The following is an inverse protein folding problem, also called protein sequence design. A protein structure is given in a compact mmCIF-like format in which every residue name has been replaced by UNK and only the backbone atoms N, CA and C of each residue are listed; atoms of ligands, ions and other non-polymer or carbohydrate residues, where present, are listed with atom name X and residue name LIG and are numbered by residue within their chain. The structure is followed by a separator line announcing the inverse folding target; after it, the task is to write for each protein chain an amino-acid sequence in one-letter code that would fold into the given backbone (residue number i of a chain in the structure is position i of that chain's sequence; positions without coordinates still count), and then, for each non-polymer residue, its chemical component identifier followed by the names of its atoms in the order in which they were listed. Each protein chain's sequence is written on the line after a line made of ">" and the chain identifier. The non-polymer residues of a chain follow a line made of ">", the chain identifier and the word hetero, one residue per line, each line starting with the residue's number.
data_IF_177461796055
#
_entry.id   IF_177461796055
#
_cell.length_a   1.000
_cell.length_b   1.000
_cell.length_c   1.000
_cell.angle_alpha   90.00
_cell.angle_beta   90.00
_cell.angle_gamma   90.00
#
_symmetry.space_group_name_H-M   'P 1'
#
loop_
_entity.id
_entity.type
_entity.pdbx_description
1 polymer ?
#
# COMPACT_ATOMS: atom_id res chain seq x y z
N UNK A 1 -24.60 -43.16 18.63
CA UNK A 1 -24.31 -42.94 17.09
C UNK A 1 -24.78 -41.45 16.72
N UNK A 2 -23.63 -40.59 17.32
CA UNK A 2 -23.76 -39.54 16.92
C UNK A 2 -23.26 -38.80 15.43
N UNK A 3 -24.23 -38.56 14.48
CA UNK A 3 -23.81 -38.35 13.11
C UNK A 3 -23.33 -37.01 13.25
N UNK A 4 -22.12 -36.62 12.82
CA UNK A 4 -20.86 -35.40 12.66
C UNK A 4 -21.76 -34.78 11.25
N UNK A 5 -22.06 -34.01 11.76
CA UNK A 5 -22.65 -33.64 10.34
C UNK A 5 -21.05 -32.82 9.79
N UNK A 6 -21.13 -33.69 8.49
CA UNK A 6 -19.92 -33.04 7.42
C UNK A 6 -20.33 -31.88 6.89
N UNK A 7 -19.80 -30.87 7.32
CA UNK A 7 -20.00 -29.14 6.40
C UNK A 7 -19.27 -29.74 4.86
N UNK A 8 -20.50 -29.26 4.14
CA UNK A 8 -20.40 -29.86 2.59
C UNK A 8 -19.21 -28.60 2.37
N UNK A 9 -18.15 -29.38 1.67
CA UNK A 9 -17.42 -28.25 0.97
C UNK A 9 -17.86 -27.20 0.01
N UNK A 10 -18.50 -27.65 -1.13
CA UNK A 10 -19.59 -26.28 -1.67
C UNK A 10 -20.02 -25.62 -0.97
N UNK A 11 -20.68 -25.87 0.25
CA UNK A 11 -20.98 -24.85 0.99
C UNK A 11 -20.29 -23.75 1.68
N UNK A 12 -18.91 -23.82 1.82
CA UNK A 12 -17.79 -22.97 2.02
C UNK A 12 -17.08 -22.67 0.70
N UNK A 13 -17.44 -23.24 -0.22
CA UNK A 13 -17.17 -22.28 -1.75
C UNK A 13 -18.33 -21.71 -2.15
N UNK A 14 -19.29 -21.68 -2.07
CA UNK A 14 -20.62 -20.83 -2.16
C UNK A 14 -20.47 -19.43 -1.05
N UNK A 15 -19.99 -19.92 0.11
CA UNK A 15 -20.02 -18.70 0.91
C UNK A 15 -18.90 -17.83 0.33
N UNK A 16 -18.10 -18.25 0.43
CA UNK A 16 -16.96 -17.38 -0.07
C UNK A 16 -17.06 -16.81 -1.81
N UNK A 17 -17.98 -17.60 -1.84
CA UNK A 17 -18.22 -16.45 -3.48
C UNK A 17 -19.23 -15.80 -3.57
N UNK A 18 -20.22 -15.83 -2.53
CA UNK A 18 -21.33 -14.94 -2.64
C UNK A 18 -21.05 -13.48 -2.27
N UNK A 19 -19.87 -13.43 -1.65
CA UNK A 19 -19.39 -11.54 -1.62
C UNK A 19 -18.33 -11.50 -2.45
N UNK A 20 -17.70 -11.88 -3.12
CA UNK A 20 -16.63 -11.30 -4.14
C UNK A 20 -17.58 -10.72 -4.83
N UNK A 21 -16.31 -10.11 -5.51
CA UNK A 21 -16.63 -9.19 -6.62
C UNK A 21 -16.54 -10.33 -7.96
N UNK A 22 -17.94 -9.94 -8.85
CA UNK A 22 -18.07 -10.69 -10.21
C UNK A 22 -17.66 -10.12 -11.54
N UNK A 23 -16.20 -9.95 -10.65
CA UNK A 23 -15.02 -9.57 -12.34
C UNK A 23 -14.31 -10.54 -12.69
N UNK A 24 -14.57 -10.69 -13.76
CA UNK A 24 -13.71 -11.72 -14.69
C UNK A 24 -12.42 -11.42 -14.81
N UNK A 25 -11.12 -12.79 -14.53
CA UNK A 25 -9.95 -12.77 -14.67
C UNK A 25 -9.46 -12.32 -15.77
N UNK A 26 -8.32 -10.81 -16.42
CA UNK A 26 -7.94 -10.57 -17.56
C UNK A 26 -7.01 -11.81 -17.82
N UNK A 27 -6.42 -11.31 -19.19
CA UNK A 27 -5.61 -11.88 -19.83
C UNK A 27 -4.61 -12.08 -19.16
N UNK A 28 -3.88 -11.14 -18.33
CA UNK A 28 -2.95 -11.52 -17.62
C UNK A 28 -3.18 -12.12 -16.22
N UNK A 29 -3.45 -11.69 -15.36
CA UNK A 29 -4.28 -12.55 -13.88
C UNK A 29 -4.47 -13.86 -15.03
N UNK A 30 -5.01 -14.24 -15.96
CA UNK A 30 -5.08 -15.70 -16.14
C UNK A 30 -4.11 -16.28 -16.11
N UNK A 31 -2.68 -15.63 -17.23
CA UNK A 31 -1.20 -16.15 -17.10
C UNK A 31 -0.77 -16.08 -15.62
N UNK A 32 -0.82 -15.42 -14.44
CA UNK A 32 -0.19 -15.38 -13.16
C UNK A 32 -1.05 -16.19 -12.67
N UNK A 33 -2.07 -16.87 -12.62
CA UNK A 33 -2.63 -17.51 -11.45
C UNK A 33 -2.54 -19.04 -11.88
N UNK A 34 -2.09 -19.38 -13.36
CA UNK A 34 -1.96 -20.37 -14.09
C UNK A 34 -0.30 -20.87 -13.35
N UNK A 35 0.14 -19.66 -13.07
CA UNK A 35 1.97 -19.94 -12.73
C UNK A 35 1.72 -21.43 -11.30
N UNK A 36 0.82 -20.85 -10.92
CA UNK A 36 0.25 -21.39 -9.59
C UNK A 36 -0.28 -22.39 -9.35
N UNK A 37 0.14 -23.58 -9.22
CA UNK A 37 -0.53 -25.24 -9.85
C UNK A 37 -1.58 -24.99 -8.83
N UNK A 38 -2.81 -25.95 -9.16
CA UNK A 38 -4.16 -25.93 -8.33
C UNK A 38 -4.53 -25.13 -8.07
N UNK A 39 -4.10 -23.63 -8.83
CA UNK A 39 -4.44 -22.27 -7.86
C UNK A 39 -6.34 -22.16 -8.76
N UNK A 40 -7.27 -21.91 -7.91
CA UNK A 40 -8.87 -21.35 -8.58
C UNK A 40 -8.96 -19.70 -8.20
N UNK A 41 -10.53 -19.13 -8.89
CA UNK A 41 -10.27 -18.44 -9.02
C UNK A 41 -10.96 -17.82 -7.72
N UNK A 42 -11.09 -18.65 -6.78
CA UNK A 42 -11.49 -18.45 -5.59
C UNK A 42 -10.26 -18.22 -4.60
N UNK A 43 -9.37 -19.10 -4.72
CA UNK A 43 -7.60 -18.44 -4.13
C UNK A 43 -7.34 -17.22 -4.78
N UNK A 44 -7.97 -16.78 -5.71
CA UNK A 44 -7.37 -15.10 -6.84
C UNK A 44 -7.89 -14.33 -5.68
N UNK A 45 -9.01 -14.74 -5.09
CA UNK A 45 -9.81 -13.37 -4.66
C UNK A 45 -10.05 -13.95 -2.84
N UNK A 46 -8.42 -14.95 -2.25
CA UNK A 46 -8.15 -14.85 -1.23
C UNK A 46 -7.28 -13.63 -1.20
N UNK A 47 -7.13 -12.98 -0.42
CA UNK A 47 -6.42 -11.75 0.32
C UNK A 47 -5.15 -12.60 1.10
N UNK A 48 -5.23 -13.57 1.38
CA UNK A 48 -4.60 -14.47 2.43
C UNK A 48 -3.49 -15.71 1.20
N UNK A 49 -4.65 -16.10 0.31
CA UNK A 49 -3.47 -16.27 -0.50
C UNK A 49 -2.94 -15.67 -1.69
N UNK A 50 -3.23 -14.48 -1.44
CA UNK A 50 -2.22 -13.71 -2.36
C UNK A 50 -0.74 -13.29 -1.84
N UNK A 51 -0.95 -13.23 -0.27
CA UNK A 51 -0.07 -12.69 0.92
C UNK A 51 1.05 -14.38 0.76
N UNK A 52 0.12 -15.48 1.07
CA UNK A 52 1.30 -16.35 1.28
C UNK A 52 2.06 -16.84 -0.16
N UNK A 53 1.05 -16.66 -1.38
CA UNK A 53 2.06 -16.65 -2.79
C UNK A 53 2.39 -15.67 -2.90
N UNK A 54 3.26 -14.31 -2.66
CA UNK A 54 3.96 -13.49 -3.14
C UNK A 54 5.10 -13.80 -3.57
N UNK A 55 5.35 -13.15 -4.80
CA UNK A 55 6.57 -13.48 -5.64
C UNK A 55 7.91 -13.03 -4.70
N UNK A 56 8.92 -13.32 -4.38
CA UNK A 56 9.87 -13.03 -3.53
C UNK A 56 11.51 -13.36 -3.54
N UNK A 57 11.66 -14.90 -4.95
CA UNK A 57 12.52 -15.14 -5.08
C UNK A 57 13.34 -14.56 -6.74
N UNK A 58 14.20 -14.65 -7.27
CA UNK A 58 15.07 -14.63 -8.51
C UNK A 58 14.45 -15.63 -9.44
N UNK A 59 14.12 -17.15 -8.90
CA UNK A 59 13.39 -18.01 -9.92
C UNK A 59 12.09 -17.99 -10.56
N UNK A 60 11.34 -17.07 -8.95
CA UNK A 60 9.93 -16.88 -9.70
C UNK A 60 9.91 -15.75 -10.52
N UNK A 61 10.48 -15.10 -10.24
CA UNK A 61 10.29 -14.00 -11.14
C UNK A 61 11.01 -13.91 -11.91
N UNK A 62 12.14 -14.66 -12.54
CA UNK A 62 12.43 -14.97 -13.93
C UNK A 62 11.78 -15.80 -14.86
N UNK A 63 10.65 -16.24 -14.12
CA UNK A 63 9.96 -17.34 -15.04
C UNK A 63 8.61 -16.59 -15.18
N UNK A 64 8.26 -15.67 -14.74
CA UNK A 64 6.80 -14.70 -14.97
C UNK A 64 7.51 -13.84 -16.45
N UNK A 65 9.03 -13.40 -15.78
CA UNK A 65 9.05 -12.30 -17.46
C UNK A 65 10.72 -12.35 -17.16
N UNK A 66 11.01 -11.89 -18.48
CA UNK A 66 12.78 -11.55 -18.63
C UNK A 66 13.15 -10.52 -18.35
N UNK A 67 14.25 -10.27 -17.33
CA UNK A 67 15.05 -9.81 -16.82
C UNK A 67 16.15 -9.02 -17.13
N UNK A 68 15.89 -7.44 -17.13
CA UNK A 68 16.90 -6.83 -17.93
C UNK A 68 18.18 -6.97 -16.90
N UNK A 69 19.45 -6.75 -17.52
CA UNK A 69 21.02 -7.31 -16.62
C UNK A 69 20.67 -6.15 -15.45
N UNK A 70 20.59 -5.28 -15.29
CA UNK A 70 19.82 -4.41 -13.73
C UNK A 70 19.47 -5.07 -12.75
N UNK A 71 17.94 -5.60 -13.29
CA UNK A 71 17.70 -6.36 -12.88
C UNK A 71 17.83 -7.37 -11.92
N UNK A 72 18.36 -8.48 -12.89
CA UNK A 72 19.26 -9.27 -12.61
C UNK A 72 19.58 -9.37 -11.19
N UNK A 73 20.27 -8.60 -11.26
CA UNK A 73 21.34 -7.68 -10.29
C UNK A 73 21.08 -7.31 -8.82
N UNK A 74 19.70 -6.78 -8.83
CA UNK A 74 18.90 -5.83 -8.17
C UNK A 74 18.16 -6.97 -7.47
N UNK A 75 17.69 -7.96 -7.85
CA UNK A 75 16.72 -8.80 -7.33
C UNK A 75 17.58 -10.20 -6.77
N UNK A 76 18.73 -10.72 -7.47
CA UNK A 76 20.04 -11.42 -6.58
C UNK A 76 20.51 -10.37 -5.46
N UNK A 77 20.40 -8.83 -5.16
CA UNK A 77 21.15 -8.39 -4.14
C UNK A 77 20.04 -7.77 -3.00
N UNK A 78 19.01 -8.28 -3.23
CA UNK A 78 17.79 -7.50 -2.78
C UNK A 78 17.47 -7.98 -1.07
N UNK A 79 18.17 -9.55 -0.91
CA UNK A 79 18.50 -9.44 0.17
C UNK A 79 19.16 -8.77 1.31
N UNK A 80 20.54 -8.17 0.92
CA UNK A 80 21.16 -7.18 1.82
C UNK A 80 20.31 -5.92 1.61
N UNK A 81 19.06 -5.84 1.15
CA UNK A 81 18.75 -4.14 1.12
C UNK A 81 17.02 -4.20 1.59
N UNK A 82 15.83 -4.11 0.80
CA UNK A 82 14.59 -4.03 0.75
C UNK A 82 14.46 -5.14 0.38
N UNK A 83 13.75 -6.32 0.47
CA UNK A 83 13.29 -7.78 0.22
C UNK A 83 12.67 -7.38 -0.94
N UNK A 84 12.60 -8.31 -1.95
CA UNK A 84 11.67 -8.38 -2.81
C UNK A 84 10.42 -9.23 -2.58
N UNK A 85 9.36 -8.47 -2.55
CA UNK A 85 7.44 -8.85 -2.22
C UNK A 85 6.75 -8.18 -3.30
N UNK A 86 5.88 -9.42 -4.03
CA UNK A 86 5.11 -8.71 -4.93
C UNK A 86 3.84 -9.72 -4.87
N UNK A 87 2.52 -9.20 -4.48
CA UNK A 87 1.83 -9.81 -4.70
C UNK A 87 1.19 -10.54 -6.06
N UNK A 88 0.83 -11.78 -6.33
CA UNK A 88 0.29 -12.01 -7.20
C UNK A 88 -0.69 -11.43 -8.30
N UNK A 89 -1.51 -11.17 -8.02
CA UNK A 89 -2.47 -9.82 -8.40
C UNK A 89 -1.73 -8.38 -9.01
N UNK A 90 -0.55 -7.93 -8.18
CA UNK A 90 -0.10 -6.50 -8.24
C UNK A 90 0.97 -7.36 -9.70
N UNK A 91 1.53 -8.50 -9.56
CA UNK A 91 2.12 -8.92 -10.60
C UNK A 91 1.76 -9.04 -12.48
N UNK A 92 0.75 -9.26 -11.90
CA UNK A 92 -0.11 -9.44 -13.43
C UNK A 92 -0.53 -8.03 -13.80
N UNK A 93 0.01 -6.44 -13.15
CA UNK A 93 -0.40 -5.55 -13.77
C UNK A 93 1.26 -5.16 -14.51
N UNK A 94 2.48 -6.20 -14.19
CA UNK A 94 3.64 -6.08 -15.38
C UNK A 94 3.48 -6.23 -16.24
N UNK A 95 3.45 -5.54 -16.93
CA UNK A 95 4.21 -5.62 -18.50
C UNK A 95 5.17 -6.16 -18.98
N UNK A 96 5.45 -7.36 -18.79
CA UNK A 96 7.08 -8.09 -19.21
C UNK A 96 7.85 -7.93 -20.53
N UNK A 97 7.00 -7.31 -21.24
CA UNK A 97 7.85 -6.81 -22.51
C UNK A 97 8.15 -5.59 -22.36
N UNK A 98 7.88 -4.82 -21.44
CA UNK A 98 8.34 -3.40 -21.40
C UNK A 98 9.22 -3.18 -20.10
N UNK A 99 10.14 -2.82 -20.57
CA UNK A 99 11.33 -2.66 -19.07
C UNK A 99 10.90 -1.21 -18.65
N UNK A 100 10.49 -0.61 -19.00
CA UNK A 100 9.57 0.79 -18.60
C UNK A 100 8.24 1.39 -18.19
N UNK A 101 8.14 -0.60 -17.97
CA UNK A 101 6.85 -0.18 -17.09
C UNK A 101 6.84 0.10 -15.81
N UNK A 102 5.72 0.98 -15.44
CA UNK A 102 5.61 1.85 -14.09
C UNK A 102 5.21 1.04 -13.14
N UNK A 103 4.66 -0.17 -13.29
CA UNK A 103 4.21 -1.27 -12.42
C UNK A 103 5.61 -1.99 -12.14
N UNK A 104 6.28 -1.96 -13.08
CA UNK A 104 7.76 -3.24 -13.10
C UNK A 104 8.61 -2.08 -12.03
N UNK A 105 8.90 -0.90 -12.24
CA UNK A 105 9.83 -0.15 -11.83
C UNK A 105 9.30 -0.03 -10.40
N UNK A 106 8.59 0.08 -9.95
CA UNK A 106 8.03 0.27 -8.60
C UNK A 106 8.45 -1.30 -7.47
N UNK A 107 8.24 -2.12 -8.32
CA UNK A 107 7.91 -3.21 -7.44
C UNK A 107 8.96 -4.55 -7.68
N UNK A 108 9.76 -4.34 -9.09
CA UNK A 108 11.05 -5.18 -9.49
C UNK A 108 12.55 -4.18 -8.53
N UNK A 109 12.98 -5.01 -7.81
CA UNK A 109 14.32 -4.62 -7.55
C UNK A 109 15.44 -3.90 -8.60
N UNK A 110 16.12 -3.01 -8.56
CA UNK A 110 17.28 -2.68 -9.33
C UNK A 110 18.69 -2.46 -8.86
N UNK A 111 19.92 -2.54 -10.00
CA UNK A 111 21.48 -2.90 -9.48
C UNK A 111 21.85 -1.13 -9.22
N UNK A 112 20.54 0.04 -9.48
CA UNK A 112 21.03 1.34 -9.02
C UNK A 112 20.16 1.84 -7.60
N UNK A 113 19.60 0.33 -6.60
CA UNK A 113 19.00 0.32 -5.37
C UNK A 113 20.63 0.24 -4.40
N UNK A 114 21.55 -0.05 -5.19
CA UNK A 114 22.55 -0.06 -4.26
C UNK A 114 23.88 0.65 -4.58
N UNK A 115 23.27 1.89 -5.35
CA UNK A 115 24.01 2.84 -5.47
C UNK A 115 23.78 4.23 -4.54
N UNK A 116 24.20 4.74 -3.39
CA UNK A 116 24.04 5.41 -2.30
C UNK A 116 24.46 6.88 -2.58
N UNK A 117 24.34 8.21 -2.82
CA UNK A 117 24.28 9.35 -3.54
C UNK A 117 24.53 9.60 -1.63
N UNK A 118 25.52 11.28 -1.96
CA UNK A 118 25.77 11.68 -0.21
C UNK A 118 24.73 12.23 0.55
N UNK A 119 23.68 12.82 -0.05
CA UNK A 119 22.80 13.04 -0.07
C UNK A 119 21.47 12.71 0.33
N UNK A 120 21.58 11.19 0.51
CA UNK A 120 20.84 10.03 0.57
C UNK A 120 20.77 9.74 2.62
N UNK A 121 19.59 9.44 2.64
CA UNK A 121 19.24 9.48 4.53
C UNK A 121 18.97 7.89 4.90
N UNK A 122 19.23 7.20 5.55
CA UNK A 122 18.13 6.35 6.38
C UNK A 122 16.97 6.45 6.46
N UNK A 123 16.68 7.64 7.32
CA UNK A 123 15.55 8.25 7.99
C UNK A 123 15.60 10.10 7.72
N UNK A 124 15.76 10.38 6.20
CA UNK A 124 15.47 11.49 6.06
C UNK A 124 13.40 11.79 6.57
N UNK A 125 13.19 11.59 7.03
CA UNK A 125 11.62 12.38 7.59
C UNK A 125 11.91 12.40 8.78
N UNK A 126 13.08 12.13 9.46
CA UNK A 126 13.49 12.13 10.92
C UNK A 126 12.15 11.13 12.22
N UNK A 127 11.74 10.13 11.48
CA UNK A 127 10.52 9.47 12.28
C UNK A 127 11.34 8.67 13.53
N UNK A 128 12.96 8.09 13.39
CA UNK A 128 12.95 7.43 14.82
C UNK A 128 13.37 8.76 15.86
N UNK A 129 13.65 9.88 15.53
CA UNK A 129 13.99 11.11 16.26
C UNK A 129 13.02 11.49 16.96
N UNK A 130 11.89 11.40 16.43
CA UNK A 130 10.57 11.98 16.90
C UNK A 130 9.60 11.27 17.53
N UNK A 131 10.37 9.79 17.73
CA UNK A 131 9.22 9.08 18.26
C UNK A 131 9.73 8.48 19.58
N UNK A 132 8.31 9.16 20.21
CA UNK A 132 8.07 9.52 21.29
C UNK A 132 7.73 8.54 22.64
N UNK A 133 7.63 6.73 21.82
CA UNK A 133 7.76 5.96 22.44
C UNK A 133 7.94 4.71 20.82
N UNK A 134 8.54 3.40 20.92
CA UNK A 134 8.79 2.61 19.95
C UNK A 134 6.94 2.73 19.11
N UNK A 135 6.98 2.13 17.88
CA UNK A 135 6.09 2.53 17.17
C UNK A 135 5.29 4.03 17.14
N UNK A 136 5.52 4.96 18.65
CA UNK A 136 4.68 6.29 17.47
C UNK A 136 5.56 7.16 17.72
N UNK A 137 5.19 8.16 16.57
CA UNK A 137 6.08 9.43 15.93
C UNK A 137 5.39 10.50 16.58
N UNK A 138 5.51 11.39 17.17
CA UNK A 138 4.78 13.14 17.27
C UNK A 138 6.06 13.73 16.94
N UNK A 139 5.84 14.08 15.63
CA UNK A 139 6.82 15.51 15.11
C UNK A 139 5.99 16.59 14.83
N UNK A 140 4.60 16.44 14.91
CA UNK A 140 3.50 17.82 14.67
C UNK A 140 3.14 17.94 15.99
N UNK A 141 2.24 19.20 16.26
CA UNK A 141 2.12 19.59 17.78
C UNK A 141 0.56 18.74 18.02
N UNK A 142 -0.08 18.55 17.29
CA UNK A 142 -1.27 18.12 17.21
C UNK A 142 -2.00 16.62 17.16
N UNK A 143 -0.89 15.71 16.12
CA UNK A 143 -1.17 14.57 15.82
C UNK A 143 0.39 13.74 15.68
N UNK A 144 0.18 12.30 15.69
CA UNK A 144 0.83 11.49 16.01
C UNK A 144 0.86 10.31 14.59
N UNK A 145 2.04 9.82 14.27
CA UNK A 145 1.84 8.71 13.38
C UNK A 145 2.33 7.26 14.28
N UNK A 146 1.11 6.12 14.27
CA UNK A 146 1.39 5.08 15.13
C UNK A 146 1.49 3.92 14.40
N UNK A 147 2.52 3.42 13.83
CA UNK A 147 3.46 2.53 13.35
C UNK A 147 2.50 1.08 14.10
N UNK A 148 1.78 0.31 13.28
CA UNK A 148 1.76 -0.65 14.02
C UNK A 148 1.70 -2.12 13.32
N UNK A 149 2.32 -2.34 12.59
CA UNK A 149 2.82 -3.04 11.51
C UNK A 149 3.92 -2.90 10.62
N UNK A 150 5.06 -3.71 10.32
CA UNK A 150 6.20 -3.53 9.33
C UNK A 150 5.64 -4.42 8.11
N UNK A 151 4.96 -4.98 8.18
CA UNK A 151 5.01 -6.25 6.71
C UNK A 151 3.81 -5.15 5.43
N UNK A 152 4.55 -5.29 4.45
CA UNK A 152 3.46 -4.65 3.55
C UNK A 152 3.21 -6.27 2.69
N UNK A 153 2.12 -5.95 1.63
CA UNK A 153 2.05 -6.55 0.47
C UNK A 153 2.79 -6.85 -0.35
N UNK A 154 3.12 -5.69 -1.01
CA UNK A 154 4.36 -4.92 -1.79
C UNK A 154 5.47 -3.93 -1.20
N UNK A 155 6.59 -4.34 -1.39
CA UNK A 155 7.63 -3.74 -1.05
C UNK A 155 7.67 -2.78 -2.00
N UNK A 156 7.43 -0.97 -2.16
CA UNK A 156 7.89 -0.87 -2.97
C UNK A 156 9.24 0.00 -2.87
N UNK A 157 9.92 -0.27 -4.01
CA UNK A 157 11.64 0.15 -4.10
C UNK A 157 11.92 1.82 -4.04
N UNK A 158 10.99 2.50 -3.37
CA UNK A 158 10.72 3.90 -3.37
C UNK A 158 10.66 4.09 -1.81
N UNK A 159 10.31 3.05 -1.35
CA UNK A 159 9.65 2.80 0.57
C UNK A 159 10.25 3.60 1.17
N UNK A 160 9.96 4.69 1.72
CA UNK A 160 10.62 6.03 3.02
C UNK A 160 10.75 5.20 4.11
N UNK A 161 10.86 3.71 4.28
CA UNK A 161 10.04 3.03 5.63
C UNK A 161 10.88 1.60 4.71
N UNK A 162 12.28 1.94 3.99
CA UNK A 162 12.81 0.45 3.61
C UNK A 162 13.93 -0.30 5.36
N UNK A 163 14.58 1.12 5.90
CA UNK A 163 15.01 0.51 6.93
C UNK A 163 14.44 -0.76 7.98
N UNK A 164 12.99 -0.65 8.09
CA UNK A 164 11.92 -0.83 9.01
C UNK A 164 11.06 -1.97 8.57
N UNK A 165 11.02 -2.01 7.38
CA UNK A 165 9.91 -2.81 6.76
C UNK A 165 10.96 -3.71 5.96
N UNK A 166 10.21 -5.17 6.17
CA UNK A 166 10.70 -6.81 5.44
C UNK A 166 12.66 -6.97 5.79
N UNK A 167 12.93 -6.65 6.72
CA UNK A 167 13.60 -7.74 7.50
C UNK A 167 13.45 -8.67 8.87
N UNK A 168 11.99 -8.42 8.95
CA UNK A 168 11.49 -9.29 10.50
C UNK A 168 12.15 -9.39 11.53
N UNK A 169 12.89 -8.21 11.68
CA UNK A 169 13.63 -7.82 12.84
C UNK A 169 13.07 -6.94 14.38
N UNK A 170 12.38 -6.10 13.34
CA UNK A 170 11.43 -5.15 14.64
C UNK A 170 9.54 -5.98 14.52
N UNK A 171 9.44 -5.88 16.05
CA UNK A 171 8.09 -7.21 16.61
C UNK A 171 7.28 -6.06 17.59
N UNK A 172 6.21 -5.36 16.74
CA UNK A 172 5.18 -4.55 16.98
C UNK A 172 4.16 -5.42 17.26
N UNK A 173 4.22 -5.59 18.79
CA UNK A 173 2.94 -6.06 19.51
C UNK A 173 2.41 -5.94 20.51
N UNK A 174 1.47 -6.13 21.11
CA UNK A 174 0.91 -5.64 21.76
C UNK A 174 1.22 -4.44 22.88
N UNK A 175 2.01 -4.91 23.86
CA UNK A 175 3.23 -3.94 24.67
C UNK A 175 3.52 -2.82 24.12
N UNK A 176 3.70 -2.75 23.04
CA UNK A 176 4.09 -1.76 21.90
C UNK A 176 2.64 -0.62 21.86
N UNK A 177 1.54 -1.59 21.42
CA UNK A 177 0.65 -0.88 21.29
C UNK A 177 -0.30 -0.15 22.12
N UNK A 178 -0.07 -0.69 23.55
CA UNK A 178 -0.28 -0.30 24.74
C UNK A 178 0.47 0.84 24.89
N UNK A 179 1.88 0.59 25.03
CA UNK A 179 2.45 1.92 25.07
C UNK A 179 2.29 3.47 24.11
N UNK A 180 1.91 2.53 23.41
CA UNK A 180 1.75 4.10 22.46
C UNK A 180 0.04 4.80 22.49
N UNK A 181 -0.55 3.99 22.38
CA UNK A 181 -2.07 4.55 23.18
C UNK A 181 -2.19 5.27 24.86
N UNK A 182 -1.25 4.75 25.65
CA UNK A 182 -0.82 5.43 26.67
C UNK A 182 -0.91 7.00 26.30
N UNK A 183 0.62 6.65 26.34
CA UNK A 183 0.94 8.38 25.02
C UNK A 183 0.05 8.94 24.75
N UNK A 184 -0.53 8.72 23.88
CA UNK A 184 -1.95 9.33 23.43
C UNK A 184 -2.85 9.64 24.11
N UNK A 185 -3.12 8.70 25.49
CA UNK A 185 -4.34 9.00 26.45
C UNK A 185 -3.39 10.43 27.34
N UNK A 186 -2.27 10.47 27.55
CA UNK A 186 -1.66 11.45 28.47
C UNK A 186 -1.43 12.41 27.82
N UNK A 187 -1.55 12.80 26.40
CA UNK A 187 -0.93 13.64 25.92
C UNK A 187 -2.13 14.44 24.92
N UNK A 188 -2.92 15.13 25.82
CA UNK A 188 -4.63 16.14 25.18
C UNK A 188 -4.64 17.13 24.04
N UNK A 189 -3.38 17.04 23.83
CA UNK A 189 -3.02 17.91 23.02
C UNK A 189 -3.06 16.93 21.02
N UNK A 190 -2.76 15.78 21.21
CA UNK A 190 -3.16 15.03 20.01
C UNK A 190 -4.17 14.70 19.71
N UNK A 191 -5.25 15.26 18.44
CA UNK A 191 -6.53 15.15 18.26
C UNK A 191 -6.41 14.43 16.92
N UNK A 192 -5.62 14.13 15.93
CA UNK A 192 -5.04 13.14 14.82
C UNK A 192 -4.13 12.62 14.86
N UNK A 193 -4.63 10.91 14.79
CA UNK A 193 -4.22 9.97 14.82
C UNK A 193 -3.87 8.99 13.71
N UNK A 194 -2.86 9.46 12.68
CA UNK A 194 -2.39 7.89 11.95
C UNK A 194 -2.20 6.62 11.75
N UNK A 195 -2.66 5.74 11.47
CA UNK A 195 -2.29 4.30 11.77
C UNK A 195 -1.67 4.03 9.95
N UNK A 196 -0.71 3.64 10.55
CA UNK A 196 0.56 3.32 9.73
C UNK A 196 1.17 2.21 9.97
N UNK A 197 2.44 2.02 9.26
CA UNK A 197 3.92 1.25 9.42
C UNK A 197 3.94 0.73 7.85
N UNK A 198 4.29 -0.13 7.98
CA UNK A 198 4.15 -1.05 6.46
C UNK A 198 3.11 -1.05 6.17
N UNK A 199 2.18 -1.59 6.12
CA UNK A 199 0.51 -1.61 6.12
C UNK A 199 -0.34 -2.18 7.14
N UNK A 200 -0.88 -1.41 7.67
CA UNK A 200 -1.83 -2.12 8.56
C UNK A 200 -2.70 -2.72 7.97
N UNK A 201 -3.17 -3.07 6.74
CA UNK A 201 -4.47 -3.66 6.31
C UNK A 201 -3.86 -4.78 6.04
N UNK A 202 -2.84 -5.38 6.49
CA UNK A 202 -1.70 -6.38 5.99
C UNK A 202 -2.23 -7.17 7.80
N UNK A 203 -2.83 -6.42 8.61
CA UNK A 203 -3.56 -6.95 9.67
C UNK A 203 -4.36 -8.14 9.48
N UNK A 204 -4.94 -9.35 10.36
CA UNK A 204 -6.22 -9.26 10.33
C UNK A 204 -7.31 -8.66 11.24
N UNK A 205 -8.49 -8.89 10.49
CA UNK A 205 -9.29 -7.99 11.03
C UNK A 205 -9.60 -7.66 12.49
N UNK A 206 -9.33 -8.90 13.14
CA UNK A 206 -9.06 -8.71 14.89
C UNK A 206 -8.63 -7.22 15.46
N UNK A 207 -7.11 -7.93 14.81
CA UNK A 207 -6.09 -6.91 15.74
C UNK A 207 -6.45 -5.49 14.84
N UNK A 208 -6.53 -5.45 14.23
CA UNK A 208 -7.28 -3.96 13.22
C UNK A 208 -8.03 -3.35 14.15
N UNK A 209 -9.13 -3.98 14.25
CA UNK A 209 -10.35 -3.43 14.45
C UNK A 209 -9.84 -3.13 16.48
N UNK A 210 -8.83 -3.51 17.19
CA UNK A 210 -8.28 -3.37 18.33
C UNK A 210 -7.90 -2.28 18.30
N UNK A 211 -6.55 -2.10 17.51
CA UNK A 211 -6.10 -1.00 17.49
C UNK A 211 -6.99 0.17 17.26
N UNK A 212 -8.06 0.17 16.23
CA UNK A 212 -8.43 1.39 15.71
C UNK A 212 -10.07 1.81 17.10
N UNK A 213 -10.66 0.62 17.57
CA UNK A 213 -11.04 0.90 18.64
C UNK A 213 -10.78 1.83 20.19
N UNK A 214 -9.25 1.16 20.09
CA UNK A 214 -8.48 1.85 21.14
C UNK A 214 -8.20 3.25 21.16
N UNK A 215 -8.31 4.01 19.87
CA UNK A 215 -7.82 5.08 19.88
C UNK A 215 -8.83 5.41 19.57
N UNK A 216 -9.94 5.21 19.09
CA UNK A 216 -11.15 6.05 19.02
C UNK A 216 -12.28 5.68 20.75
N UNK A 217 -11.57 4.97 20.96
CA UNK A 217 -11.93 5.28 22.64
C UNK A 217 -11.61 6.48 23.81
N UNK A 218 -10.45 7.25 23.01
CA UNK A 218 -9.72 7.94 23.55
C UNK A 218 -10.42 9.30 23.58
N UNK A 219 -11.08 10.46 24.20
CA UNK A 219 -11.75 11.38 24.52
C UNK A 219 -11.61 12.66 23.11
N UNK A 220 -10.27 13.12 23.62
CA UNK A 220 -9.87 14.25 22.61
C UNK A 220 -9.16 13.74 21.61
N UNK A 221 -9.25 12.87 20.73
CA UNK A 221 -9.12 12.07 19.21
C UNK A 221 -10.27 12.13 18.43
N UNK A 222 -10.26 13.30 17.90
CA UNK A 222 -11.14 13.90 16.73
C UNK A 222 -10.58 13.10 15.12
N UNK A 223 -10.07 13.01 15.21
CA UNK A 223 -9.31 11.92 13.96
C UNK A 223 -8.52 10.46 13.92
N UNK A 224 -9.19 9.68 13.21
CA UNK A 224 -8.52 9.05 13.45
C UNK A 224 -8.62 8.34 11.60
N UNK A 225 -7.18 8.42 11.04
CA UNK A 225 -6.85 8.24 10.02
C UNK A 225 -5.93 6.38 9.31
N UNK A 226 -6.25 6.03 8.21
CA UNK A 226 -5.49 4.40 8.12
C UNK A 226 -4.81 5.17 6.71
N UNK A 227 -3.28 4.80 6.46
CA UNK A 227 -2.70 4.65 5.38
C UNK A 227 -2.15 4.15 4.94
N UNK A 228 -2.39 3.47 4.14
CA UNK A 228 -2.26 2.28 3.53
C UNK A 228 -2.29 2.39 1.61
N UNK A 229 -1.58 1.20 1.14
CA UNK A 229 -1.55 0.98 0.19
C UNK A 229 -2.16 -0.28 -0.86
N UNK A 230 -2.74 -1.10 0.38
CA UNK A 230 -3.61 -2.08 0.08
C UNK A 230 -4.43 -2.48 -1.15
N UNK A 231 -5.18 -1.01 -1.25
CA UNK A 231 -6.51 -0.94 -1.88
C UNK A 231 -5.95 -1.32 -3.63
N UNK A 232 -4.75 -0.71 -3.87
CA UNK A 232 -3.65 -0.67 -5.14
C UNK A 232 -3.05 -1.79 -5.02
N UNK A 233 -2.17 -2.71 -4.12
CA UNK A 233 -1.80 -3.63 -4.39
C UNK A 233 -2.00 -5.21 -3.91
N UNK A 234 -3.60 -5.00 -3.23
CA UNK A 234 -4.25 -6.10 -2.70
C UNK A 234 -5.53 -6.00 -2.84
N UNK A 235 -6.18 -5.68 -3.58
CA UNK A 235 -8.01 -5.11 -3.46
C UNK A 235 -8.76 -5.64 -3.00
N UNK A 236 -8.26 -7.41 -3.41
CA UNK A 236 -8.76 -8.74 -2.51
C UNK A 236 -8.99 -8.16 -1.05
N UNK A 237 -8.04 -7.68 -0.34
CA UNK A 237 -8.15 -7.49 1.11
C UNK A 237 -9.14 -6.81 1.58
N UNK A 238 -10.15 -5.74 0.82
CA UNK A 238 -11.28 -4.67 1.28
C UNK A 238 -12.29 -6.11 1.07
N UNK A 239 -12.96 -6.06 2.06
CA UNK A 239 -14.08 -7.08 1.71
C UNK A 239 -14.93 -7.00 2.50
N UNK A 240 -16.36 -6.82 2.42
CA UNK A 240 -17.58 -6.50 3.18
C UNK A 240 -17.17 -6.67 4.30
N UNK A 241 -16.80 -7.38 5.19
CA UNK A 241 -16.63 -7.66 6.69
C UNK A 241 -15.66 -6.02 7.01
N UNK A 242 -14.54 -5.84 6.43
CA UNK A 242 -12.86 -5.03 6.77
C UNK A 242 -14.34 -3.63 6.41
N UNK A 243 -14.84 -3.45 5.52
CA UNK A 243 -15.44 -2.85 5.47
C UNK A 243 -16.66 -1.74 6.00
N UNK A 244 -17.90 -3.23 6.63
CA UNK A 244 -18.37 -2.96 7.55
C UNK A 244 -17.82 -2.89 8.83
N UNK A 245 -16.57 -3.56 9.41
CA UNK A 245 -15.84 -2.96 10.76
C UNK A 245 -15.17 -1.27 10.99
N UNK A 246 -14.76 -1.43 10.09
CA UNK A 246 -14.74 0.46 9.21
C UNK A 246 -15.55 1.29 9.73
N UNK A 247 -17.11 1.30 8.81
CA UNK A 247 -18.31 2.11 9.21
C UNK A 247 -18.83 1.84 10.30
N UNK A 248 -18.37 0.79 11.57
CA UNK A 248 -18.59 1.05 12.91
C UNK A 248 -17.84 2.33 13.75
N UNK A 249 -16.85 2.48 13.16
CA UNK A 249 -15.76 3.47 13.89
C UNK A 249 -15.78 4.89 13.23
N UNK A 250 -16.67 4.64 12.05
CA UNK A 250 -16.99 6.23 11.44
C UNK A 250 -17.28 7.55 12.64
N UNK A 251 -16.23 8.72 12.15
CA UNK A 251 -15.46 9.01 11.10
C UNK A 251 -13.84 8.57 10.72
N UNK A 252 -13.86 8.11 10.10
CA UNK A 252 -12.65 7.28 9.55
C UNK A 252 -12.17 7.79 8.18
N UNK A 253 -11.18 8.59 7.95
CA UNK A 253 -10.71 8.77 7.12
C UNK A 253 -8.94 7.73 6.14
N UNK A 254 -9.09 7.50 4.91
CA UNK A 254 -7.98 6.58 4.32
C UNK A 254 -6.82 7.35 3.46
N UNK A 255 -6.02 7.43 3.39
CA UNK A 255 -4.52 7.80 2.53
C UNK A 255 -4.57 6.74 1.99
N UNK A 256 -4.39 6.39 0.97
CA UNK A 256 -4.41 5.45 0.19
C UNK A 256 -3.08 5.99 -1.26
N UNK A 257 -2.41 4.75 -1.44
CA UNK A 257 -1.10 5.17 -2.11
C UNK A 257 -1.06 4.87 -3.81
N UNK A 258 -1.70 5.70 -4.43
CA UNK A 258 -1.26 5.44 -5.94
C UNK A 258 -0.43 6.72 -6.90
N UNK A 259 0.64 5.89 -7.87
CA UNK A 259 1.27 6.40 -8.28
C UNK A 259 1.36 5.98 -9.81
N UNK A 260 0.45 5.63 -10.31
CA UNK A 260 0.30 5.69 -11.84
C UNK A 260 -1.17 5.06 -11.95
N UNK A 261 -2.22 5.06 -13.59
CA UNK A 261 -3.49 5.08 -13.90
C UNK A 261 -3.19 3.45 -13.96
N UNK A 262 -1.90 2.67 -14.54
CA UNK A 262 -2.21 1.18 -14.63
C UNK A 262 -2.12 0.69 -13.46
N UNK A 263 -2.49 1.19 -12.26
CA UNK A 263 -2.85 0.42 -11.11
C UNK A 263 -4.89 0.68 -10.65
N UNK A 264 -5.32 1.09 -11.72
CA UNK A 264 -6.32 1.59 -12.05
C UNK A 264 -7.58 0.21 -12.17
N UNK A 265 -7.52 -0.82 -11.91
CA UNK A 265 -7.89 -1.86 -13.02
C UNK A 265 -9.56 -1.96 -11.84
N UNK A 266 -10.07 -3.02 -12.71
CA UNK A 266 -11.66 -3.13 -12.37
C UNK A 266 -11.77 -3.62 -10.86
N UNK A 267 -10.77 -4.24 -10.20
CA UNK A 267 -10.91 -4.74 -8.94
C UNK A 267 -10.29 -3.23 -8.06
N UNK A 268 -9.33 -2.55 -8.46
CA UNK A 268 -9.25 -1.42 -7.68
C UNK A 268 -10.33 -0.68 -7.53
N UNK A 269 -11.22 -0.40 -8.60
CA UNK A 269 -12.07 0.73 -8.90
C UNK A 269 -13.51 -0.23 -7.41
N UNK A 270 -13.22 -1.25 -8.02
CA UNK A 270 -14.39 -1.79 -6.86
C UNK A 270 -14.39 -1.81 -5.63
N UNK A 271 -12.96 -2.16 -5.07
CA UNK A 271 -12.28 -2.00 -3.36
C UNK A 271 -12.52 -0.70 -3.03
N UNK A 272 -12.02 0.58 -4.07
CA UNK A 272 -12.27 1.92 -3.59
C UNK A 272 -13.97 2.37 -3.35
N UNK A 273 -14.89 1.98 -4.30
CA UNK A 273 -15.96 2.43 -4.57
C UNK A 273 -16.45 1.70 -3.13
N UNK A 274 -16.79 0.26 -2.63
CA UNK A 274 -16.83 0.05 -1.27
C UNK A 274 -16.37 0.68 -0.32
N UNK A 275 -15.03 1.04 -0.04
CA UNK A 275 -14.64 2.10 0.96
C UNK A 275 -15.71 3.33 0.70
N UNK A 276 -15.64 4.15 0.05
CA UNK A 276 -16.47 5.38 -0.73
C UNK A 276 -17.75 4.63 -0.11
N UNK A 277 -18.39 4.00 -0.44
CA UNK A 277 -20.04 3.72 -0.15
C UNK A 277 -20.12 3.58 1.60
N UNK A 278 -19.13 2.76 2.42
CA UNK A 278 -19.10 3.00 3.90
C UNK A 278 -19.18 4.31 3.98
N UNK A 279 -18.93 5.68 3.39
CA UNK A 279 -18.92 6.88 4.26
C UNK A 279 -17.49 6.95 4.16
N UNK A 280 -16.24 6.36 3.80
CA UNK A 280 -14.80 6.70 4.22
C UNK A 280 -14.07 7.77 3.43
N UNK A 281 -13.65 9.00 3.70
CA UNK A 281 -13.37 9.70 2.53
C UNK A 281 -12.38 9.20 2.23
N UNK A 282 -11.53 9.35 1.02
CA UNK A 282 -10.05 8.69 0.49
C UNK A 282 -9.46 9.87 -0.04
N UNK A 283 -8.27 10.23 0.42
CA UNK A 283 -7.08 10.84 -0.04
C UNK A 283 -5.94 10.22 -0.58
N UNK A 284 -5.58 10.42 -2.19
CA UNK A 284 -4.09 9.62 -2.63
C UNK A 284 -2.85 10.78 -2.46
N UNK A 285 -2.39 9.99 -2.05
CA UNK A 285 -0.72 10.46 -1.74
C UNK A 285 -0.03 9.36 -2.94
N UNK A 286 0.43 10.72 -3.99
CA UNK A 286 1.45 10.28 -4.98
C UNK A 286 2.66 10.34 -4.60
N UNK A 287 4.08 9.53 -5.05
CA UNK A 287 5.24 10.19 -5.12
C UNK A 287 5.83 10.12 -6.55
N UNK A 288 6.40 11.54 -7.06
CA UNK A 288 6.51 11.97 -7.75
C UNK A 288 8.33 11.07 -8.09
N UNK A 289 7.93 10.11 -9.03
CA UNK A 289 8.97 9.11 -10.09
C UNK A 289 9.62 9.34 -11.27
N UNK A 290 10.66 9.67 -11.31
CA UNK A 290 11.52 9.55 -12.39
C UNK A 290 10.95 7.99 -13.00
N UNK A 291 10.53 7.90 -14.84
CA UNK A 291 10.18 7.08 -15.58
C UNK A 291 8.85 6.49 -15.36
N UNK A 292 8.01 6.65 -13.91
CA UNK A 292 7.20 6.38 -13.84
C UNK A 292 5.77 7.28 -13.66
N UNK A 293 6.23 8.73 -13.30
CA UNK A 293 4.75 9.63 -13.37
C UNK A 293 5.27 11.00 -13.42
N UNK A 294 6.90 11.29 -13.64
CA UNK A 294 7.25 12.26 -13.96
C UNK A 294 6.95 13.56 -15.16
N UNK A 295 5.53 13.08 -15.47
CA UNK A 295 5.26 13.72 -16.71
C UNK A 295 3.62 14.38 -16.58
N UNK A 296 2.91 15.72 -17.18
CA UNK A 296 2.06 16.32 -16.54
C UNK A 296 0.87 15.59 -16.90
N UNK A 297 1.25 14.86 -18.14
CA UNK A 297 -0.01 14.14 -18.76
C UNK A 297 -0.20 13.40 -18.23
N UNK A 298 0.75 12.17 -17.75
CA UNK A 298 0.83 10.74 -17.13
C UNK A 298 0.08 11.24 -15.35
N UNK A 299 0.17 12.63 -14.54
CA UNK A 299 -0.42 12.75 -13.62
C UNK A 299 -1.77 12.87 -13.61
N UNK A 300 -1.98 13.92 -14.61
CA UNK A 300 -3.59 14.38 -14.84
C UNK A 300 -4.19 13.27 -15.31
N UNK A 301 -4.07 12.19 -16.09
CA UNK A 301 -4.63 10.91 -16.51
C UNK A 301 -4.63 10.06 -14.94
N UNK A 302 -4.04 10.12 -14.31
CA UNK A 302 -3.63 9.50 -12.92
C UNK A 302 -4.77 9.92 -12.14
N UNK A 303 -5.14 11.19 -11.69
CA UNK A 303 -5.69 12.24 -11.06
C UNK A 303 -6.99 11.75 -11.63
N UNK A 304 -7.31 11.92 -12.91
CA UNK A 304 -8.86 12.10 -13.55
C UNK A 304 -9.39 10.49 -13.34
N UNK A 305 -8.38 9.35 -12.91
CA UNK A 305 -8.84 8.23 -13.23
C UNK A 305 -9.13 8.15 -11.34
N UNK A 306 -8.43 8.52 -10.58
CA UNK A 306 -8.78 8.82 -9.36
C UNK A 306 -10.05 9.19 -8.75
N UNK A 307 -10.74 10.30 -9.23
CA UNK A 307 -11.66 10.76 -9.17
C UNK A 307 -12.94 10.21 -9.42
N UNK A 308 -12.71 9.11 -10.59
CA UNK A 308 -14.03 8.39 -11.18
C UNK A 308 -14.08 7.03 -10.14
N UNK A 309 -13.07 7.29 -9.47
CA UNK A 309 -13.21 5.90 -8.64
C UNK A 309 -13.47 6.39 -6.75
N UNK A 310 -14.09 7.73 -7.16
CA UNK A 310 -14.06 8.79 -5.23
C UNK A 310 -12.62 8.95 -4.70
N UNK A 311 -11.32 8.88 -5.06
CA UNK A 311 -10.68 8.85 -4.65
C UNK A 311 -10.24 10.27 -4.98
N UNK A 312 -9.82 11.08 -4.04
CA UNK A 312 -9.32 12.84 -4.22
C UNK A 312 -7.37 12.91 -3.83
N UNK A 313 -7.15 13.25 -5.45
CA UNK A 313 -5.28 13.78 -5.23
C UNK A 313 -5.51 14.39 -4.34
N UNK A 314 -4.43 13.96 -2.91
CA UNK A 314 -3.77 14.93 -1.89
C UNK A 314 -2.94 15.33 -1.89
N UNK A 315 -1.82 14.48 -1.94
CA UNK A 315 0.03 15.46 -2.71
C UNK A 315 0.21 14.56 -3.38
N UNK A 316 1.09 15.40 -4.28
CA UNK A 316 2.18 14.71 -5.02
C UNK A 316 3.67 15.02 -3.75
N UNK A 317 4.11 13.99 -3.43
CA UNK A 317 5.29 14.12 -2.34
C UNK A 317 6.97 14.17 -3.61
N UNK A 318 7.46 14.90 -3.06
CA UNK A 318 8.61 14.85 -3.95
C UNK A 318 9.77 13.60 -3.02
N UNK A 319 10.41 12.81 -4.34
CA UNK A 319 10.68 11.34 -3.97
C UNK A 319 11.93 11.50 -2.64
N UNK A 320 12.03 11.32 -1.38
CA UNK A 320 12.30 11.53 -0.55
C UNK A 320 14.16 10.47 -0.46
N UNK A 321 14.77 11.50 -0.05
CA UNK A 321 16.62 11.28 -0.19
C UNK A 321 16.80 9.54 0.66
N UNK A 322 16.13 8.83 0.79
CA UNK A 322 16.49 7.67 1.19
C UNK A 322 17.90 6.62 0.46
N UNK A 323 18.01 6.19 1.25
CA UNK A 323 19.00 5.11 0.38
C UNK A 323 18.74 4.30 -0.71
N UNK A 324 19.62 4.47 -1.94
CA UNK A 324 19.31 3.88 -3.28
C UNK A 324 17.90 4.13 -3.91
N UNK A 325 17.27 5.79 -3.67
CA UNK A 325 16.52 6.23 -4.23
C UNK A 325 16.98 6.89 -5.15
N UNK A 326 17.98 7.44 -5.90
CA UNK A 326 18.62 8.15 -6.30
C UNK A 326 18.12 8.26 -7.72
N UNK A 327 18.13 7.54 -8.29
CA UNK A 327 17.38 6.99 -9.85
C UNK A 327 16.03 7.12 -9.92
N UNK A 328 14.72 7.05 -9.06
CA UNK A 328 14.14 8.02 -8.73
C UNK A 328 13.52 9.50 -8.89
N UNK A 329 14.46 9.96 -8.17
CA UNK A 329 14.35 11.29 -7.79
C UNK A 329 14.45 12.13 -9.05
N UNK A 330 13.76 13.28 -8.88
CA UNK A 330 13.09 14.50 -9.45
C UNK A 330 13.92 15.48 -9.17
N UNK A 331 13.73 16.21 -10.07
CA UNK A 331 14.31 17.89 -9.53
C UNK A 331 12.79 18.33 -9.08
N UNK A 332 12.76 19.39 -8.28
CA UNK A 332 11.73 20.20 -7.97
C UNK A 332 10.54 20.96 -8.68
N UNK A 333 11.37 21.65 -10.09
CA UNK A 333 11.12 21.89 -10.79
C UNK A 333 10.20 21.09 -11.38
N UNK A 334 10.55 19.79 -11.56
CA UNK A 334 9.53 18.49 -12.26
C UNK A 334 8.53 18.64 -11.39
N UNK A 335 8.02 18.76 -10.64
CA UNK A 335 7.14 18.74 -9.33
C UNK A 335 5.66 20.38 -10.04
N UNK A 336 6.76 21.51 -10.00
CA UNK A 336 6.17 23.19 -9.87
C UNK A 336 5.49 23.12 -11.72
N UNK A 337 6.64 22.22 -12.64
CA UNK A 337 5.83 22.26 -13.92
C UNK A 337 4.47 21.40 -13.74
N UNK A 338 4.64 20.22 -13.44
CA UNK A 338 3.42 19.25 -13.10
C UNK A 338 2.27 20.01 -12.72
N UNK A 339 2.35 20.68 -11.54
CA UNK A 339 1.54 21.75 -10.77
C UNK A 339 0.91 22.88 -11.61
N UNK A 340 1.30 23.85 -12.53
CA UNK A 340 1.72 24.43 -13.63
C UNK A 340 -0.07 23.71 -14.49
N UNK A 341 0.88 22.76 -14.82
CA UNK A 341 0.29 22.04 -15.87
C UNK A 341 -1.30 21.64 -15.51
N UNK A 342 -1.70 21.44 -14.19
CA UNK A 342 -2.85 20.90 -13.59
C UNK A 342 -3.84 21.94 -13.31
N UNK A 343 -3.02 23.03 -12.52
CA UNK A 343 -3.88 24.00 -12.14
C UNK A 343 -4.50 25.25 -13.03
N UNK A 344 -5.62 25.06 -12.95
CA UNK A 344 -6.51 25.61 -14.36
C UNK A 344 -6.68 24.85 -15.71
N UNK A 345 -5.99 23.66 -15.37
CA UNK A 345 -6.01 23.09 -17.17
C UNK A 345 -6.61 21.59 -16.97
N UNK A 346 -7.38 21.49 -15.57
CA UNK A 346 -8.15 20.42 -15.13
C UNK A 346 -9.26 21.18 -13.92
N UNK A 347 -10.41 19.81 -13.73
CA UNK A 347 -11.26 19.79 -12.41
C UNK A 347 -10.44 20.59 -11.15
N UNK A 348 -10.84 21.28 -9.96
CA UNK A 348 -9.94 21.51 -8.61
C UNK A 348 -9.38 20.51 -8.35
N UNK A 349 -11.14 19.82 -8.20
CA UNK A 349 -10.60 17.90 -7.26
C UNK A 349 -9.50 17.48 -7.15
N UNK A 350 -8.80 17.51 -9.16
CA UNK A 350 -7.76 17.22 -9.23
C UNK A 350 -6.89 17.54 -8.99
N UNK A 351 -6.71 18.85 -8.36
CA UNK A 351 -5.29 19.26 -8.08
C UNK A 351 -5.44 18.79 -6.53
N UNK A 352 -3.77 18.09 -6.56
CA UNK A 352 -3.13 17.70 -4.87
C UNK A 352 -2.43 19.15 -4.42
N UNK A 353 -1.85 19.19 -3.31
CA UNK A 353 -0.74 19.72 -2.68
C UNK A 353 0.44 19.42 -3.43
#
# INVERSE_FOLDING_TARGET
>A
MNSVATVNEEQIVASVLSGGPNIPLSSDEERIIKFFPGATLADWEDWRWQIRNRIRTFEQISRLMKLAPNEEKGVKGAGDKLTMSIPPYFAALIDAADTGCPIRLQSVPQAYEFETAPEEMLDPCGEDKNSAVHGLVHRYPDRVLFLVNEMCAMYCRYCTRSRMVGDGNHTLNTSTYDAALNYIREHKEIRDVLISGGDPLTLGDRMLEYIISSVKAIPHVEFVRVGTRIPVTLPQRVTPELVAMFKKYSPLWMSVHFNHAKEITPRVKYACNMIADAGIPMGSQTVLLRGVNDSPDVMKKLFHELLRIRVRPYYIYQCDPIVGSKHFRTTVETGINIMEHLRGHTTGYAVPT
#
